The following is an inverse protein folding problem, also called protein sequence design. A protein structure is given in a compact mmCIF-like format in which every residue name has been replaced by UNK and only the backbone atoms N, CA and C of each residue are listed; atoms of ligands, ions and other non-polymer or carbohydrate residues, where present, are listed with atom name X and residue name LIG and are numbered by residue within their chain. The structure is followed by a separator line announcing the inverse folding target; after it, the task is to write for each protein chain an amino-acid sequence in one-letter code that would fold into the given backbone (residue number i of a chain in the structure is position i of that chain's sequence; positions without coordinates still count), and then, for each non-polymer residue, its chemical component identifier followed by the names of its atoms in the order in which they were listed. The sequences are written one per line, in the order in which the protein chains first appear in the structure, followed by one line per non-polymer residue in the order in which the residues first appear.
data_IF_356972330506
#
_entry.id   IF_356972330506
#
_cell.length_a   1.000
_cell.length_b   1.000
_cell.length_c   1.000
_cell.angle_alpha   90.00
_cell.angle_beta   90.00
_cell.angle_gamma   90.00
#
_symmetry.space_group_name_H-M   'P 1'
#
loop_
_entity.id
_entity.type
_entity.pdbx_description
1 polymer ?
#
# COMPACT_ATOMS: atom_id res chain seq x y z
N UNK A 1 23.61 -40.25 3.90
CA UNK A 1 23.27 -39.32 4.93
C UNK A 1 22.01 -38.22 4.02
N UNK A 2 20.86 -38.01 4.49
CA UNK A 2 20.10 -37.07 3.79
C UNK A 2 20.47 -35.77 4.90
N UNK A 3 20.90 -34.42 3.94
CA UNK A 3 21.39 -33.32 4.64
C UNK A 3 19.73 -32.86 5.02
N UNK A 4 20.08 -31.52 6.20
CA UNK A 4 18.88 -31.18 7.03
C UNK A 4 18.67 -30.04 5.94
N UNK A 5 17.00 -30.12 5.73
CA UNK A 5 16.02 -29.06 5.11
C UNK A 5 16.15 -27.88 5.83
N UNK A 6 16.87 -26.23 5.21
CA UNK A 6 16.94 -25.33 5.78
C UNK A 6 15.27 -25.15 6.40
N UNK A 7 14.49 -24.57 7.21
CA UNK A 7 13.82 -24.54 7.41
C UNK A 7 13.44 -23.09 7.41
N UNK A 8 12.51 -21.87 6.39
CA UNK A 8 12.51 -20.69 5.88
C UNK A 8 11.98 -20.61 7.23
N UNK A 9 12.66 -19.33 7.48
CA UNK A 9 11.96 -18.30 8.64
C UNK A 9 10.57 -17.80 7.78
N UNK A 10 9.74 -18.27 8.26
CA UNK A 10 8.23 -17.70 7.72
C UNK A 10 8.37 -15.86 8.86
N UNK A 11 7.61 -15.17 8.02
CA UNK A 11 7.65 -14.21 8.71
C UNK A 11 6.49 -13.25 9.03
N UNK A 12 6.27 -13.29 10.40
CA UNK A 12 4.87 -13.10 11.14
C UNK A 12 3.71 -12.71 10.21
N UNK A 13 2.24 -13.17 10.18
CA UNK A 13 1.48 -12.53 9.61
C UNK A 13 0.79 -11.23 9.99
N UNK A 14 0.66 -10.23 9.62
CA UNK A 14 -0.42 -9.30 9.91
C UNK A 14 -1.33 -9.05 9.66
N UNK A 15 -2.18 -9.29 10.89
CA UNK A 15 -3.79 -9.38 11.04
C UNK A 15 -4.57 -8.15 10.79
N UNK A 16 -5.02 -7.41 10.08
CA UNK A 16 -6.44 -6.52 10.57
C UNK A 16 -7.63 -6.63 11.02
N UNK A 17 -8.05 -6.67 12.46
CA UNK A 17 -9.20 -6.44 12.77
C UNK A 17 -10.04 -5.82 12.59
N UNK A 18 -11.69 -6.21 13.47
CA UNK A 18 -12.49 -5.20 12.72
C UNK A 18 -13.37 -5.13 14.29
N UNK A 19 -13.96 -4.32 14.49
CA UNK A 19 -14.67 -3.94 16.11
C UNK A 19 -15.87 -5.19 15.84
N UNK A 20 -16.33 -5.99 15.16
CA UNK A 20 -17.42 -6.83 15.08
C UNK A 20 -16.99 -8.19 15.59
N UNK A 21 -15.25 -8.41 15.61
CA UNK A 21 -15.07 -10.00 15.67
C UNK A 21 -14.81 -11.12 14.56
N UNK A 22 -15.38 -9.87 13.63
CA UNK A 22 -15.53 -10.87 11.78
C UNK A 22 -14.12 -11.52 11.78
N UNK A 23 -13.75 -12.69 11.25
CA UNK A 23 -12.49 -13.24 11.00
C UNK A 23 -12.37 -12.74 9.36
N UNK A 24 -11.06 -12.63 8.99
CA UNK A 24 -10.36 -11.89 8.07
C UNK A 24 -10.81 -13.41 6.93
N UNK A 25 -11.41 -13.02 5.88
CA UNK A 25 -12.00 -13.84 4.70
C UNK A 25 -11.20 -13.72 3.47
N UNK A 26 -9.77 -12.99 3.68
CA UNK A 26 -8.96 -12.91 2.39
C UNK A 26 -7.56 -12.51 2.73
N UNK A 27 -6.96 -13.63 2.25
CA UNK A 27 -5.63 -13.37 2.43
C UNK A 27 -4.59 -12.82 1.09
N UNK A 28 -3.67 -12.07 1.46
CA UNK A 28 -3.38 -10.89 0.59
C UNK A 28 -1.54 -11.55 0.69
N UNK A 29 -1.07 -11.92 0.11
CA UNK A 29 0.69 -11.82 0.13
C UNK A 29 1.15 -10.95 -0.98
N UNK A 30 1.91 -10.15 -0.26
CA UNK A 30 2.47 -8.63 -0.76
C UNK A 30 3.87 -9.12 -0.58
N UNK A 31 4.71 -9.65 -1.90
CA UNK A 31 5.86 -9.93 -1.49
C UNK A 31 6.35 -10.47 -0.41
N UNK A 32 6.01 -11.73 -0.06
CA UNK A 32 5.99 -12.76 0.37
C UNK A 32 5.62 -12.08 2.11
N UNK A 33 4.78 -11.29 2.52
CA UNK A 33 4.70 -10.68 3.43
C UNK A 33 3.12 -11.21 3.32
N UNK A 34 2.91 -11.72 4.55
CA UNK A 34 0.87 -12.26 4.67
C UNK A 34 0.60 -11.45 5.35
N UNK A 35 -1.00 -10.82 4.65
CA UNK A 35 -1.69 -9.86 5.26
C UNK A 35 -3.31 -10.15 5.20
N UNK A 36 -3.75 -10.76 6.34
CA UNK A 36 -4.82 -10.76 6.66
C UNK A 36 -6.16 -10.00 6.91
N UNK A 37 -6.96 -9.95 5.87
CA UNK A 37 -8.00 -8.67 5.69
C UNK A 37 -9.38 -9.11 5.72
N UNK A 38 -10.01 -8.62 5.09
CA UNK A 38 -11.59 -8.79 4.70
C UNK A 38 -11.78 -8.00 3.33
N UNK A 39 -12.57 -8.53 3.06
CA UNK A 39 -13.11 -8.43 1.21
C UNK A 39 -14.10 -7.36 1.30
N UNK A 40 -14.96 -7.58 2.45
CA UNK A 40 -16.26 -6.37 2.26
C UNK A 40 -15.41 -5.24 2.59
N UNK A 41 -14.50 -4.69 3.30
CA UNK A 41 -13.57 -3.72 3.68
C UNK A 41 -12.75 -3.06 2.21
N UNK A 42 -12.50 -4.07 1.86
CA UNK A 42 -11.57 -3.73 0.47
C UNK A 42 -12.27 -3.53 -0.91
N UNK A 43 -13.37 -4.24 -1.05
CA UNK A 43 -14.61 -3.98 -2.06
C UNK A 43 -15.06 -2.48 -1.52
N UNK A 44 -15.31 -1.59 -0.32
CA UNK A 44 -15.77 -0.56 0.01
C UNK A 44 -15.19 0.91 0.05
N UNK A 45 -14.09 0.23 0.02
CA UNK A 45 -12.84 1.32 -0.09
C UNK A 45 -11.95 1.26 -1.54
N UNK A 46 -12.11 0.45 -2.35
CA UNK A 46 -11.16 -0.30 -4.06
C UNK A 46 -12.04 -0.57 -4.97
N UNK A 47 -12.46 0.82 -5.87
CA UNK A 47 -13.09 -0.01 -6.70
C UNK A 47 -12.50 -1.30 -7.74
N UNK A 48 -10.66 -1.08 -7.31
CA UNK A 48 -10.43 -2.69 -8.32
C UNK A 48 -11.12 -3.69 -7.23
N UNK A 49 -10.24 -3.55 -5.92
CA UNK A 49 -10.99 -5.19 -4.96
C UNK A 49 -12.42 -5.01 -5.53
N UNK A 50 -13.27 -4.12 -5.74
CA UNK A 50 -14.90 -4.46 -5.82
C UNK A 50 -14.72 -5.12 -7.33
N UNK A 51 -14.19 -4.28 -8.29
CA UNK A 51 -14.86 -5.38 -9.62
C UNK A 51 -13.88 -6.73 -9.69
N UNK A 52 -12.70 -6.76 -9.21
CA UNK A 52 -12.14 -8.22 -9.24
C UNK A 52 -12.64 -9.33 -7.74
N UNK A 53 -13.20 -8.84 -6.82
CA UNK A 53 -13.58 -9.77 -5.63
C UNK A 53 -15.35 -10.34 -6.39
N UNK A 54 -15.66 -9.62 -7.16
CA UNK A 54 -17.08 -9.59 -6.99
C UNK A 54 -17.18 -10.16 -8.51
N UNK A 55 -16.42 -10.56 -9.28
CA UNK A 55 -16.54 -11.07 -10.99
C UNK A 55 -16.87 -12.83 -10.44
N UNK A 56 -17.87 -13.06 -11.20
CA UNK A 56 -18.37 -14.59 -11.47
C UNK A 56 -17.71 -15.53 -11.27
N UNK A 57 -16.60 -15.36 -12.52
CA UNK A 57 -15.33 -16.57 -12.09
C UNK A 57 -14.57 -16.74 -10.73
N UNK A 58 -14.80 -15.87 -9.51
CA UNK A 58 -14.56 -16.39 -8.77
C UNK A 58 -15.97 -16.74 -7.36
N UNK A 59 -17.31 -16.74 -7.92
CA UNK A 59 -17.98 -17.03 -6.71
C UNK A 59 -18.22 -18.97 -7.22
N UNK A 60 -17.21 -19.40 -8.02
CA UNK A 60 -16.64 -20.55 -8.10
C UNK A 60 -15.79 -20.98 -7.48
N UNK A 61 -15.20 -20.47 -6.99
CA UNK A 61 -14.03 -20.71 -5.79
C UNK A 61 -14.42 -20.09 -4.19
N UNK A 62 -15.56 -19.85 -4.20
CA UNK A 62 -16.00 -19.67 -2.43
C UNK A 62 -16.42 -21.32 -2.17
N UNK A 63 -17.01 -22.00 -3.10
CA UNK A 63 -17.79 -23.80 -3.37
C UNK A 63 -16.26 -24.52 -3.22
N UNK A 64 -15.28 -24.17 -3.11
CA UNK A 64 -14.15 -25.21 -3.58
C UNK A 64 -13.23 -25.09 -2.46
N UNK A 65 -13.67 -24.04 -0.95
CA UNK A 65 -12.57 -23.60 -0.32
C UNK A 65 -12.48 -24.71 0.83
N UNK A 66 -13.08 -25.94 0.50
CA UNK A 66 -13.30 -26.84 1.14
C UNK A 66 -12.09 -28.00 1.30
N UNK A 67 -10.89 -27.47 0.79
CA UNK A 67 -9.93 -28.27 0.38
C UNK A 67 -8.62 -28.26 0.79
N UNK A 68 -8.48 -26.79 1.38
CA UNK A 68 -7.02 -26.77 1.87
C UNK A 68 -6.65 -25.39 2.64
N UNK A 69 -7.50 -23.91 2.41
CA UNK A 69 -7.32 -23.17 2.77
C UNK A 69 -8.77 -22.53 3.59
N UNK A 70 -8.89 -21.45 4.69
CA UNK A 70 -9.99 -21.30 5.48
C UNK A 70 -10.28 -19.75 4.85
N UNK A 71 -9.56 -18.97 3.93
CA UNK A 71 -9.58 -18.02 3.16
C UNK A 71 -10.77 -18.49 2.04
N UNK A 72 -11.55 -17.32 1.64
CA UNK A 72 -12.30 -17.22 0.63
C UNK A 72 -11.87 -16.72 -0.26
N UNK A 73 -10.73 -15.69 -0.39
CA UNK A 73 -10.13 -14.97 -1.31
C UNK A 73 -8.57 -15.03 -0.59
N UNK A 74 -7.78 -16.04 -1.76
CA UNK A 74 -6.57 -15.60 -1.82
C UNK A 74 -5.68 -15.14 -2.92
N UNK A 75 -4.59 -14.12 -2.58
CA UNK A 75 -3.80 -13.79 -3.73
C UNK A 75 -2.85 -13.32 -3.32
N UNK A 76 -1.93 -13.45 -4.44
CA UNK A 76 -0.25 -13.23 -4.38
C UNK A 76 0.40 -12.23 -5.23
N UNK A 77 1.46 -11.18 -4.92
CA UNK A 77 2.26 -10.26 -5.44
C UNK A 77 2.88 -11.48 -6.29
N UNK A 78 3.27 -10.41 -7.69
CA UNK A 78 3.89 -11.32 -8.67
C UNK A 78 4.24 -10.12 -9.41
N UNK A 79 5.91 -10.29 -9.95
CA UNK A 79 6.48 -8.79 -9.85
C UNK A 79 6.36 -8.56 -11.75
N UNK A 80 6.33 -7.03 -12.03
CA UNK A 80 6.68 -6.78 -13.28
C UNK A 80 7.30 -7.01 -13.92
N UNK A 81 7.27 -6.89 -15.39
CA UNK A 81 8.05 -7.24 -16.53
C UNK A 81 9.14 -6.65 -16.33
N UNK A 82 9.31 -5.45 -15.47
CA UNK A 82 10.56 -4.54 -15.53
C UNK A 82 11.03 -4.74 -14.16
N UNK A 83 10.81 -5.98 -13.24
CA UNK A 83 11.42 -6.57 -11.99
C UNK A 83 11.55 -5.06 -11.18
N UNK A 84 11.09 -4.38 -11.27
CA UNK A 84 10.55 -2.88 -10.12
C UNK A 84 9.26 -2.74 -9.85
N UNK A 85 8.16 -3.23 -10.67
CA UNK A 85 6.54 -2.80 -10.32
C UNK A 85 6.32 -4.84 -9.81
N UNK A 86 5.10 -4.43 -8.96
CA UNK A 86 4.77 -5.75 -8.50
C UNK A 86 3.23 -5.56 -8.48
N UNK A 87 2.53 -6.41 -9.00
CA UNK A 87 0.91 -6.42 -8.81
C UNK A 87 0.47 -7.26 -7.53
N UNK A 88 -0.84 -7.62 -7.03
CA UNK A 88 -1.41 -8.65 -6.76
C UNK A 88 -2.63 -9.80 -7.89
N UNK A 89 -2.34 -10.71 -7.97
CA UNK A 89 -2.80 -11.63 -8.49
C UNK A 89 -4.08 -12.73 -7.98
N UNK A 90 -4.71 -13.37 -8.49
CA UNK A 90 -5.15 -14.32 -7.45
C UNK A 90 -4.47 -15.49 -7.84
N UNK A 91 -4.45 -16.06 -6.43
CA UNK A 91 -3.41 -17.25 -5.97
C UNK A 91 -4.05 -18.32 -7.08
N UNK A 92 -2.67 -18.99 -7.99
CA UNK A 92 -3.74 -20.10 -9.08
C UNK A 92 -3.91 -21.36 -8.04
N UNK A 93 -4.53 -22.34 -8.71
CA UNK A 93 -5.07 -23.75 -8.21
C UNK A 93 -3.59 -24.36 -8.53
N UNK A 94 -2.79 -24.62 -9.17
CA UNK A 94 -1.89 -24.83 -9.32
C UNK A 94 -0.41 -24.17 -8.48
N UNK A 95 -0.34 -23.24 -7.88
CA UNK A 95 0.75 -22.82 -6.50
C UNK A 95 1.00 -23.38 -5.99
N UNK A 96 2.53 -24.21 -6.42
CA UNK A 96 2.89 -24.80 -4.77
C UNK A 96 3.63 -24.02 -4.35
N UNK A 97 3.72 -23.97 -2.70
CA UNK A 97 4.48 -23.51 -2.06
C UNK A 97 5.75 -23.09 -2.24
N UNK A 98 6.49 -24.16 -3.44
CA UNK A 98 8.13 -24.42 -3.39
C UNK A 98 8.09 -23.64 -4.87
N UNK A 99 6.50 -22.94 -5.21
CA UNK A 99 6.98 -21.64 -6.35
C UNK A 99 7.03 -20.52 -6.08
N UNK A 100 8.29 -20.55 -5.34
CA UNK A 100 8.76 -19.08 -4.98
C UNK A 100 9.19 -18.06 -5.66
N UNK A 101 8.78 -17.97 -7.60
CA UNK A 101 8.98 -17.57 -8.18
C UNK A 101 8.28 -16.02 -8.41
N UNK A 102 7.15 -16.07 -8.15
CA UNK A 102 6.26 -14.85 -8.79
C UNK A 102 7.03 -13.76 -8.32
N UNK A 103 6.73 -13.42 -6.76
CA UNK A 103 7.57 -11.99 -6.53
C UNK A 103 9.27 -12.27 -6.09
N UNK A 104 9.54 -13.30 -5.89
CA UNK A 104 11.18 -13.51 -6.14
C UNK A 104 11.76 -12.69 -6.80
N UNK A 105 11.10 -12.73 -8.52
CA UNK A 105 11.60 -11.69 -9.34
C UNK A 105 11.48 -10.58 -8.98
N UNK A 106 10.60 -9.86 -8.23
CA UNK A 106 10.41 -8.46 -7.96
C UNK A 106 12.32 -7.77 -7.10
N UNK A 107 12.79 -7.03 -7.73
CA UNK A 107 14.58 -6.48 -7.29
C UNK A 107 14.51 -5.08 -6.41
N UNK A 108 13.22 -4.73 -5.77
CA UNK A 108 13.12 -3.45 -5.48
C UNK A 108 13.20 -3.96 -3.56
N UNK A 109 12.72 -2.85 -2.91
CA UNK A 109 12.77 -2.37 -1.69
C UNK A 109 11.50 -3.47 -1.04
N UNK A 110 11.90 -4.81 -0.68
CA UNK A 110 10.14 -5.35 -0.45
C UNK A 110 9.53 -5.21 0.80
N UNK A 111 10.62 -5.03 1.64
CA UNK A 111 9.91 -4.61 3.15
C UNK A 111 9.63 -2.91 2.81
N UNK A 112 9.95 -2.38 2.31
CA UNK A 112 9.62 -1.06 2.06
C UNK A 112 8.10 -0.92 1.35
N UNK A 113 7.98 -1.59 0.54
CA UNK A 113 6.69 -1.84 -0.20
C UNK A 113 5.64 -2.60 0.73
N UNK A 114 6.03 -3.70 1.51
CA UNK A 114 5.00 -4.09 2.31
C UNK A 114 4.63 -3.05 3.78
N UNK A 115 5.26 -2.49 4.31
CA UNK A 115 5.09 -1.08 5.06
C UNK A 115 4.01 0.26 4.38
N UNK A 116 4.52 0.23 2.57
CA UNK A 116 3.18 1.11 2.10
C UNK A 116 2.73 0.49 1.86
N UNK A 117 2.24 -0.93 1.23
CA UNK A 117 0.96 -1.58 1.48
C UNK A 117 -0.11 -1.50 2.58
N UNK A 118 0.67 -1.81 3.56
CA UNK A 118 0.32 -2.15 4.93
C UNK A 118 -0.10 -0.60 5.59
N UNK A 119 0.80 0.92 5.35
CA UNK A 119 -0.10 1.84 5.16
C UNK A 119 -1.70 1.87 4.65
N UNK A 120 -1.47 1.26 3.38
CA UNK A 120 -2.96 1.44 2.49
C UNK A 120 -3.67 1.09 3.09
N UNK A 121 -3.68 -0.31 4.03
CA UNK A 121 -4.98 -1.21 4.72
C UNK A 121 -4.89 -0.59 6.15
N UNK A 122 -4.11 0.20 7.26
CA UNK A 122 -4.36 0.87 7.52
C UNK A 122 -5.37 1.85 7.47
N UNK A 123 -5.37 3.05 6.33
CA UNK A 123 -6.27 3.56 5.94
C UNK A 123 -7.61 2.93 5.66
N UNK A 124 -7.60 1.97 4.88
CA UNK A 124 -9.26 1.19 4.28
C UNK A 124 -9.95 0.49 5.92
N UNK A 125 -8.95 0.20 6.95
CA UNK A 125 -9.26 0.31 8.43
C UNK A 125 -9.79 1.07 9.18
N UNK A 126 -9.19 2.50 8.88
CA UNK A 126 -9.22 3.62 9.43
C UNK A 126 -8.42 3.11 11.02
N UNK A 127 -7.48 2.62 10.49
CA UNK A 127 -6.77 2.36 11.76
C UNK A 127 -5.00 3.75 11.54
N UNK A 128 -4.41 4.39 12.21
CA UNK A 128 -3.19 5.28 12.31
C UNK A 128 -2.00 4.28 11.73
N UNK A 129 -1.56 5.76 10.65
CA UNK A 129 0.03 5.17 10.21
C UNK A 129 0.81 6.08 10.24
N UNK A 130 1.68 6.33 10.01
CA UNK A 130 2.92 7.29 9.88
C UNK A 130 4.07 7.17 8.48
N UNK A 131 4.69 8.40 8.58
CA UNK A 131 5.33 8.08 7.27
C UNK A 131 7.09 8.17 8.04
N UNK A 132 7.76 7.71 7.33
CA UNK A 132 9.66 7.82 7.52
C UNK A 132 9.99 8.38 6.76
N UNK A 133 9.24 8.97 5.42
CA UNK A 133 9.85 9.56 4.44
C UNK A 133 9.32 10.06 3.17
N UNK A 134 9.40 11.25 2.75
CA UNK A 134 8.37 11.97 1.15
C UNK A 134 8.35 10.84 0.08
N UNK A 135 9.37 10.09 0.15
CA UNK A 135 9.42 8.73 -1.02
C UNK A 135 8.07 7.63 -0.01
N UNK A 136 8.05 7.48 1.08
CA UNK A 136 7.07 6.27 1.67
C UNK A 136 5.94 7.22 1.15
N UNK A 137 5.42 8.70 1.10
CA UNK A 137 4.23 8.80 0.66
C UNK A 137 3.84 8.95 -0.67
N UNK A 138 5.06 9.23 -1.37
CA UNK A 138 5.13 8.60 -2.79
C UNK A 138 4.61 7.44 -3.13
N UNK A 139 4.84 6.29 -2.76
CA UNK A 139 4.36 4.87 -2.80
C UNK A 139 3.64 4.57 -2.46
N UNK A 140 2.97 5.02 -1.23
CA UNK A 140 1.81 5.22 -0.81
C UNK A 140 0.35 5.78 -2.00
N UNK A 141 1.14 7.16 -2.42
CA UNK A 141 -0.34 7.23 -3.17
C UNK A 141 -0.16 6.86 -4.99
N UNK A 142 0.90 5.76 -5.06
CA UNK A 142 1.17 4.88 -6.24
C UNK A 142 0.31 3.61 -5.79
N UNK A 143 0.53 3.01 -4.93
CA UNK A 143 -0.02 1.83 -4.32
C UNK A 143 -1.90 2.12 -4.27
N UNK A 144 -1.99 3.40 -3.81
CA UNK A 144 -3.51 3.66 -3.50
C UNK A 144 -3.89 4.38 -4.82
N UNK A 145 -3.53 4.82 -5.56
CA UNK A 145 -3.67 5.30 -6.88
C UNK A 145 -4.21 3.87 -7.91
N UNK A 146 -2.83 3.16 -7.93
CA UNK A 146 -3.22 1.63 -8.96
C UNK A 146 -4.21 0.74 -8.15
N UNK A 147 -4.52 0.51 -7.02
CA UNK A 147 -5.46 0.32 -6.27
C UNK A 147 -6.74 0.90 -6.05
N UNK A 148 -7.19 1.80 -6.75
CA UNK A 148 -8.10 2.78 -6.62
C UNK A 148 -8.88 3.09 -5.21
N UNK A 149 -7.92 3.27 -4.47
CA UNK A 149 -7.95 3.69 -2.98
C UNK A 149 -7.87 5.02 -2.73
N UNK A 150 -7.56 6.17 -3.59
CA UNK A 150 -7.28 7.77 -3.02
C UNK A 150 -8.60 7.98 -2.18
N UNK A 151 -9.68 7.66 -2.66
CA UNK A 151 -10.69 8.91 -1.56
C UNK A 151 -10.42 8.30 -0.33
N UNK A 152 -10.11 7.03 0.07
CA UNK A 152 -9.88 6.75 1.73
C UNK A 152 -8.46 7.36 2.10
N UNK A 153 -7.28 7.26 1.25
CA UNK A 153 -6.56 8.15 1.73
C UNK A 153 -6.40 9.66 2.18
N UNK A 154 -7.14 10.47 0.68
CA UNK A 154 -7.15 11.55 1.14
C UNK A 154 -8.17 11.66 1.98
N UNK A 155 -9.05 11.06 2.93
CA UNK A 155 -9.43 11.38 4.38
C UNK A 155 -8.63 11.15 5.41
N UNK A 156 -7.49 9.93 5.32
CA UNK A 156 -6.93 9.86 6.52
C UNK A 156 -5.28 10.36 6.30
N UNK A 157 -5.09 10.57 5.39
CA UNK A 157 -3.58 11.63 5.60
C UNK A 157 -3.53 12.07 6.30
N UNK A 158 -4.05 13.30 6.46
CA UNK A 158 -3.88 14.43 7.16
C UNK A 158 -3.59 14.24 8.59
N UNK A 159 -4.23 12.85 9.19
CA UNK A 159 -3.92 12.32 10.41
C UNK A 159 -2.45 11.46 10.42
N UNK A 160 -2.57 10.62 9.01
CA UNK A 160 -0.78 10.26 9.05
C UNK A 160 0.28 11.12 9.11
N UNK A 161 0.26 12.36 8.35
CA UNK A 161 1.14 13.69 8.35
C UNK A 161 1.34 14.06 9.65
N UNK A 162 0.00 14.75 10.55
CA UNK A 162 0.02 15.16 11.28
C UNK A 162 1.05 13.87 12.76
N UNK A 163 1.00 12.65 12.49
CA UNK A 163 1.84 11.49 13.55
C UNK A 163 3.05 11.92 13.05
N UNK A 164 3.53 12.25 11.54
CA UNK A 164 5.04 12.10 11.16
C UNK A 164 5.66 13.71 11.25
N UNK A 165 6.04 14.27 11.94
CA UNK A 165 6.47 15.30 12.07
C UNK A 165 7.57 15.88 11.12
N UNK A 166 8.07 14.86 11.02
CA UNK A 166 9.73 14.81 10.58
C UNK A 166 9.27 14.90 9.00
N UNK A 167 7.85 14.41 8.25
CA UNK A 167 7.85 15.32 6.81
C UNK A 167 7.88 16.35 6.36
N UNK A 168 7.48 17.57 7.64
CA UNK A 168 7.38 18.69 7.32
C UNK A 168 9.11 19.81 7.04
N UNK A 169 10.03 18.34 7.81
CA UNK A 169 11.38 19.23 7.74
C UNK A 169 11.83 19.08 6.49
N UNK A 170 12.31 20.29 5.67
CA UNK A 170 12.98 20.45 4.63
C UNK A 170 11.57 20.27 3.30
N UNK A 171 10.56 20.70 4.05
CA UNK A 171 9.70 20.22 3.31
C UNK A 171 9.27 21.34 1.55
N UNK A 172 10.21 22.69 1.76
CA UNK A 172 10.64 23.50 0.61
C UNK A 172 11.12 22.63 -0.40
N UNK A 173 12.14 22.06 0.07
CA UNK A 173 13.26 21.46 -1.45
C UNK A 173 12.61 20.15 -1.72
N UNK A 174 11.34 19.88 -1.70
CA UNK A 174 10.37 19.01 -2.63
C UNK A 174 8.64 19.79 -2.62
N UNK A 175 8.69 20.99 -2.47
CA UNK A 175 7.37 21.64 -2.33
C UNK A 175 6.21 21.62 -3.33
N UNK A 176 7.13 21.18 -4.75
CA UNK A 176 6.58 21.18 -5.96
C UNK A 176 6.09 19.79 -5.60
N UNK A 177 6.81 18.88 -5.67
CA UNK A 177 6.50 17.42 -5.59
C UNK A 177 5.34 16.84 -4.70
N UNK A 178 5.23 17.65 -3.60
CA UNK A 178 4.54 17.23 -2.43
C UNK A 178 2.95 18.08 -3.07
N UNK A 179 2.99 19.31 -3.44
CA UNK A 179 1.93 20.03 -3.93
C UNK A 179 0.85 19.12 -5.35
N UNK A 180 2.01 18.62 -6.18
CA UNK A 180 1.58 17.61 -7.18
C UNK A 180 0.98 16.44 -6.57
N UNK A 181 1.27 15.94 -5.40
CA UNK A 181 1.09 14.60 -4.90
C UNK A 181 -0.73 14.94 -3.87
N UNK A 182 -0.46 16.37 -3.53
CA UNK A 182 -1.44 16.80 -2.88
C UNK A 182 -2.12 17.08 -3.75
N UNK A 183 -2.51 17.42 -4.68
CA UNK A 183 -2.99 17.57 -6.10
C UNK A 183 -3.78 16.30 -6.22
N UNK A 184 -3.11 15.22 -6.70
CA UNK A 184 -3.56 13.32 -7.25
C UNK A 184 -4.32 13.18 -5.63
N UNK A 185 -4.14 13.46 -4.61
CA UNK A 185 -4.75 12.58 -3.65
C UNK A 185 -5.68 13.32 -3.01
N UNK A 186 -6.22 14.57 -3.54
CA UNK A 186 -6.89 16.03 -3.40
C UNK A 186 -7.39 16.21 -2.13
N UNK A 187 -6.07 16.39 -1.28
CA UNK A 187 -6.07 16.47 0.40
C UNK A 187 -5.65 18.15 0.59
N UNK A 188 -6.34 18.81 1.22
CA UNK A 188 -6.66 20.27 1.44
C UNK A 188 -5.54 20.84 2.08
N UNK A 189 -4.88 19.85 3.56
CA UNK A 189 -3.96 20.27 4.28
C UNK A 189 -2.53 20.07 3.97
N UNK A 190 -2.38 18.89 2.80
CA UNK A 190 -1.10 18.79 2.27
C UNK A 190 -0.81 19.84 1.18
N UNK A 191 -1.86 20.33 0.28
CA UNK A 191 -1.20 21.14 -0.45
C UNK A 191 -1.21 22.62 -0.21
N UNK A 192 -1.59 22.97 1.16
CA UNK A 192 -1.72 24.33 1.24
C UNK A 192 -0.31 24.51 1.98
N UNK A 193 0.42 22.99 2.99
CA UNK A 193 1.64 23.15 3.35
C UNK A 193 2.47 23.39 2.31
N UNK A 194 2.58 22.79 1.49
CA UNK A 194 3.52 22.94 0.35
C UNK A 194 3.11 24.25 -0.78
N UNK A 195 2.30 24.54 -1.12
CA UNK A 195 1.51 26.11 -1.27
C UNK A 195 2.41 27.18 -0.22
N UNK A 196 2.31 27.08 0.92
CA UNK A 196 2.86 27.90 1.83
C UNK A 196 5.03 27.89 1.85
N UNK A 197 5.19 26.84 1.53
CA UNK A 197 6.53 26.57 1.27
C UNK A 197 6.90 26.85 -0.04
N UNK A 198 6.31 27.14 -1.39
CA UNK A 198 6.51 27.38 -2.70
C UNK A 198 6.50 29.10 -2.67
N UNK A 199 5.75 29.21 -1.94
CA UNK A 199 4.99 31.77 -1.96
C UNK A 199 6.28 31.66 -1.01
N UNK A 200 6.36 30.89 0.26
CA UNK A 200 7.49 31.42 0.85
C UNK A 200 8.80 31.39 0.56
N UNK A 201 9.37 30.45 -0.27
CA UNK A 201 10.94 30.49 -1.23
C UNK A 201 10.68 31.52 -2.46
N UNK A 202 9.71 31.65 -3.08
CA UNK A 202 9.58 33.13 -3.86
C UNK A 202 9.78 34.49 -3.42
N UNK A 203 9.63 34.40 -2.05
CA UNK A 203 9.72 35.85 -1.05
C UNK A 203 11.65 35.87 -1.38
N UNK A 204 11.78 34.53 -0.73
CA UNK A 204 13.40 35.03 -0.32
C UNK A 204 14.37 34.92 -1.83
N UNK A 205 13.99 34.74 -2.56
CA UNK A 205 14.99 34.63 -4.00
C UNK A 205 14.52 36.00 -4.77
N UNK A 206 13.03 37.07 -4.03
CA UNK A 206 13.31 38.07 -5.01
C UNK A 206 13.84 39.04 -3.41
N UNK A 207 13.70 39.23 -2.76
CA UNK A 207 14.53 39.66 -1.77
C UNK A 207 15.94 39.99 -2.33
N UNK A 208 16.92 39.10 -3.13
CA UNK A 208 18.19 38.86 -3.62
C UNK A 208 18.48 39.74 -4.83
N UNK A 209 17.54 40.48 -5.35
CA UNK A 209 17.96 41.08 -6.67
C UNK A 209 18.08 42.56 -6.30
N UNK A 210 18.43 42.84 -5.34
CA UNK A 210 18.44 44.23 -4.46
C UNK A 210 20.43 44.54 -4.58
N UNK A 211 21.14 44.30 -5.24
CA UNK A 211 22.60 44.98 -5.16
C UNK A 211 22.78 45.78 -6.47
N UNK A 212 23.42 46.87 -6.38
CA UNK A 212 23.26 48.41 -7.36
C UNK A 212 23.60 48.06 -8.59
#
# INVERSE_FOLDING_TARGET
MPSPAKKQKTKGSIIFLTTGGLQPDTLLNVLGQDFHVHSYLLKTHSAFFAKFLDSKDKESMSDKARGSSSFRYEWISMADDDKKGWHLIAKPDSFSENSDSLYKAYKGDAEFEQKAFGSVSCAIYGQAYTFSSRLALKTLTSLADYYQCLPILSRTITDGLLNSPRMFLGLYEDACDMMMLATKIRNKFLFTEALICIAGNLELHSNVEIVD
#
